data_IF_895927050283
#
_entry.id   IF_895927050283
#
_cell.length_a   1.000
_cell.length_b   1.000
_cell.length_c   1.000
_cell.angle_alpha   90.00
_cell.angle_beta   90.00
_cell.angle_gamma   90.00
#
_symmetry.space_group_name_H-M   'P 1'
#
loop_
_entity.id
_entity.type
_entity.pdbx_description
1 polymer ?
#
# COMPACT_ATOMS: atom_id res chain seq x y z
N UNK A 1 10.33 0.84 -70.37
CA UNK A 1 10.26 0.22 -69.66
C UNK A 1 11.16 0.31 -68.36
N UNK A 2 11.23 1.19 -68.17
CA UNK A 2 11.93 1.68 -66.90
C UNK A 2 11.55 2.61 -65.73
N UNK A 3 10.55 2.62 -65.56
CA UNK A 3 9.57 3.24 -64.41
C UNK A 3 9.23 2.47 -63.54
N UNK A 4 8.71 1.03 -63.76
CA UNK A 4 7.83 0.39 -63.00
C UNK A 4 8.53 -0.07 -61.67
N UNK A 5 10.11 -0.22 -61.62
CA UNK A 5 11.11 -0.90 -60.74
C UNK A 5 11.30 0.48 -59.19
N UNK A 6 10.42 1.35 -59.61
CA UNK A 6 10.79 2.75 -58.61
C UNK A 6 9.88 2.38 -57.08
N UNK A 7 8.61 1.97 -58.16
CA UNK A 7 7.51 1.93 -57.00
C UNK A 7 7.40 0.84 -55.87
N UNK A 8 7.71 -0.56 -55.99
CA UNK A 8 8.14 -1.67 -55.58
C UNK A 8 9.19 -1.43 -54.24
N UNK A 9 10.07 -0.88 -54.27
CA UNK A 9 11.27 -0.41 -53.44
C UNK A 9 11.28 0.41 -52.00
N UNK A 10 9.57 1.22 -52.13
CA UNK A 10 9.35 2.14 -51.00
C UNK A 10 8.18 1.68 -50.31
N UNK A 11 7.65 0.61 -50.79
CA UNK A 11 6.74 -0.47 -49.58
C UNK A 11 7.33 -0.91 -48.39
N UNK A 12 8.78 -1.32 -48.55
CA UNK A 12 9.06 -2.16 -47.76
C UNK A 12 10.14 -1.33 -46.64
N UNK A 13 10.29 0.11 -46.06
CA UNK A 13 10.63 0.75 -45.06
C UNK A 13 9.06 1.30 -43.68
N UNK A 14 8.52 0.18 -44.08
CA UNK A 14 7.58 0.84 -42.87
C UNK A 14 8.21 -0.36 -41.72
N UNK A 15 8.72 0.71 -40.45
CA UNK A 15 9.00 0.17 -39.17
C UNK A 15 8.10 -0.71 -38.26
N UNK A 16 8.88 -1.96 -38.29
CA UNK A 16 7.81 -2.84 -37.81
C UNK A 16 8.15 -2.52 -36.20
N UNK A 17 8.43 -1.11 -35.58
CA UNK A 17 8.61 -1.20 -34.43
C UNK A 17 7.28 -0.45 -33.55
N UNK A 18 6.15 -0.78 -34.40
CA UNK A 18 4.95 -0.09 -33.46
C UNK A 18 4.15 -0.72 -33.22
N UNK A 19 4.21 -2.14 -33.08
CA UNK A 19 3.29 -3.28 -32.91
C UNK A 19 4.11 -4.00 -31.29
N UNK A 20 5.02 -3.56 -31.10
CA UNK A 20 6.17 -4.32 -29.97
C UNK A 20 5.99 -3.24 -28.78
N UNK A 21 5.73 -2.35 -28.74
CA UNK A 21 5.50 -1.33 -27.75
C UNK A 21 4.39 -1.71 -26.19
N UNK A 22 3.09 -1.93 -27.31
CA UNK A 22 2.17 -1.74 -26.24
C UNK A 22 1.79 -3.56 -25.87
N UNK A 23 2.58 -4.36 -25.75
CA UNK A 23 2.86 -6.01 -24.83
C UNK A 23 3.15 -5.77 -23.47
N UNK A 24 3.68 -4.90 -22.92
CA UNK A 24 4.11 -5.14 -21.71
C UNK A 24 4.68 -3.80 -20.61
N UNK A 25 3.38 -3.41 -20.65
CA UNK A 25 2.77 -2.76 -19.45
C UNK A 25 1.77 -3.10 -19.07
N UNK A 26 2.17 -4.30 -17.67
CA UNK A 26 0.91 -4.69 -16.65
C UNK A 26 0.37 -3.19 -16.31
N UNK A 27 -1.58 -2.86 -16.17
CA UNK A 27 -1.75 -1.96 -15.57
C UNK A 27 -1.66 -2.39 -13.82
N UNK A 28 -1.57 -1.52 -12.78
CA UNK A 28 -1.85 -1.67 -11.73
C UNK A 28 -2.42 -2.86 -11.24
N UNK A 29 -3.78 -2.34 -12.14
CA UNK A 29 -4.81 -3.89 -11.58
C UNK A 29 -4.61 -5.29 -12.06
N UNK A 30 -4.20 -5.26 -12.91
CA UNK A 30 -3.19 -6.62 -13.45
C UNK A 30 -2.48 -6.92 -12.51
N UNK A 31 -1.43 -6.21 -12.46
CA UNK A 31 -0.67 -6.46 -11.14
C UNK A 31 -1.15 -7.21 -9.69
N UNK A 32 -1.92 -6.46 -9.01
CA UNK A 32 -2.93 -6.70 -8.15
C UNK A 32 -3.60 -7.69 -8.30
N UNK A 33 -4.26 -8.19 -8.97
CA UNK A 33 -5.40 -9.45 -9.44
C UNK A 33 -4.19 -10.49 -9.65
N UNK A 34 -3.00 -10.36 -10.27
CA UNK A 34 -2.16 -11.56 -10.34
C UNK A 34 -1.26 -11.80 -9.10
N UNK A 35 -0.98 -10.99 -8.39
CA UNK A 35 -0.29 -10.78 -7.29
C UNK A 35 -1.22 -11.69 -6.23
N UNK A 36 -2.46 -11.03 -5.90
CA UNK A 36 -3.77 -12.10 -4.93
C UNK A 36 -4.33 -13.45 -5.44
N UNK A 37 -3.68 -13.64 -6.48
CA UNK A 37 -4.14 -14.79 -7.02
C UNK A 37 -2.99 -16.06 -7.12
N UNK A 38 -1.40 -15.58 -6.56
CA UNK A 38 -0.43 -15.96 -6.15
C UNK A 38 -0.09 -16.31 -4.79
N UNK A 39 -1.07 -15.89 -4.37
CA UNK A 39 -1.05 -15.53 -2.61
C UNK A 39 -2.53 -16.79 -2.23
N UNK A 40 -1.91 -17.45 -0.82
CA UNK A 40 -0.50 -17.26 -0.08
C UNK A 40 0.61 -18.11 -1.07
N UNK A 41 1.52 -17.67 -1.09
CA UNK A 41 2.70 -18.38 -1.82
C UNK A 41 3.47 -19.62 -0.88
N UNK A 42 3.78 -20.77 -1.39
CA UNK A 42 5.04 -21.04 -0.38
C UNK A 42 6.22 -21.63 -0.43
N UNK A 43 6.45 -20.90 -1.35
CA UNK A 43 8.33 -20.30 -1.37
C UNK A 43 8.26 -18.93 -1.40
N UNK A 44 9.44 -19.14 -0.47
CA UNK A 44 10.11 -17.63 0.00
C UNK A 44 10.17 -16.44 -0.95
N UNK A 45 10.83 -16.70 -1.86
CA UNK A 45 11.55 -15.94 -3.06
C UNK A 45 10.16 -15.80 -3.92
N UNK A 46 9.05 -16.57 -4.17
CA UNK A 46 7.85 -16.30 -5.22
C UNK A 46 6.84 -15.35 -4.18
N UNK A 47 7.16 -15.53 -2.78
CA UNK A 47 6.63 -14.80 -1.84
C UNK A 47 6.95 -13.24 -1.81
N UNK A 48 8.14 -13.02 -1.86
CA UNK A 48 9.29 -11.90 -1.77
C UNK A 48 8.86 -11.03 -3.09
N UNK A 49 9.03 -11.91 -4.26
CA UNK A 49 8.58 -11.46 -5.66
C UNK A 49 7.33 -10.78 -5.65
N UNK A 50 6.29 -11.54 -5.53
CA UNK A 50 4.83 -10.89 -5.66
C UNK A 50 4.87 -9.83 -4.46
N UNK A 51 5.03 -9.72 -3.20
CA UNK A 51 5.45 -8.41 -2.93
C UNK A 51 5.78 -7.49 -3.15
N UNK A 52 7.27 -7.42 -3.72
CA UNK A 52 7.94 -6.13 -4.61
C UNK A 52 6.88 -6.16 -5.57
N UNK A 53 6.45 -6.80 -6.75
CA UNK A 53 5.49 -6.50 -7.55
C UNK A 53 4.18 -5.86 -6.71
N UNK A 54 4.06 -5.99 -5.81
CA UNK A 54 3.15 -5.25 -5.10
C UNK A 54 3.48 -3.80 -4.59
N UNK A 55 4.40 -3.45 -4.28
CA UNK A 55 4.94 -2.05 -3.83
C UNK A 55 5.68 -1.61 -4.93
N UNK A 56 5.65 -2.08 -6.18
CA UNK A 56 6.00 -0.99 -7.78
C UNK A 56 4.78 -0.74 -7.64
N UNK A 57 3.79 -1.35 -7.67
CA UNK A 57 2.41 -0.31 -8.10
C UNK A 57 2.25 1.37 -7.35
N UNK A 58 3.11 1.51 -6.19
CA UNK A 58 3.33 2.71 -6.06
C UNK A 58 1.66 2.88 -4.63
N UNK A 59 2.07 4.14 -4.00
CA UNK A 59 1.02 4.49 -2.91
C UNK A 59 -0.54 4.49 -3.85
N UNK A 60 -0.75 4.32 -4.50
CA UNK A 60 -2.10 4.29 -4.95
C UNK A 60 -2.54 2.75 -5.49
N UNK A 61 -1.69 1.99 -5.69
CA UNK A 61 -1.63 0.45 -5.36
C UNK A 61 -1.76 0.07 -4.01
N UNK A 62 -1.26 0.35 -3.76
CA UNK A 62 -1.43 -0.23 -2.15
C UNK A 62 -2.49 0.00 -1.54
N UNK A 63 -3.27 1.45 -1.64
CA UNK A 63 -4.55 2.43 -1.34
C UNK A 63 -5.56 1.23 -2.22
N UNK A 64 -5.06 0.59 -3.32
CA UNK A 64 -6.14 -0.33 -4.19
C UNK A 64 -6.16 -1.50 -3.68
N UNK A 65 -5.18 -1.79 -2.93
CA UNK A 65 -5.36 -3.60 -2.31
C UNK A 65 -5.99 -3.42 -0.41
N UNK A 66 -6.04 -1.92 -0.48
CA UNK A 66 -6.46 -1.92 0.91
C UNK A 66 -8.02 -1.51 0.24
N UNK A 67 -8.92 -0.79 -0.33
CA UNK A 67 -10.14 -0.44 -0.99
C UNK A 67 -10.73 -1.99 -1.42
N UNK A 68 -9.93 -3.15 -1.47
CA UNK A 68 -10.55 -4.39 -1.56
C UNK A 68 -10.99 -5.05 -0.30
N UNK A 69 -10.61 -4.46 1.20
CA UNK A 69 -11.40 -4.82 2.21
C UNK A 69 -12.97 -4.80 2.39
N UNK A 70 -13.54 -5.65 2.47
CA UNK A 70 -15.02 -5.36 2.56
C UNK A 70 -15.11 -5.20 4.20
N UNK A 71 -16.53 -5.26 4.45
CA UNK A 71 -16.57 -4.96 6.04
C UNK A 71 -16.44 -6.75 6.72
N UNK A 72 -15.67 -6.40 7.60
CA UNK A 72 -15.30 -7.28 8.89
C UNK A 72 -15.87 -8.14 8.77
N UNK A 73 -17.30 -7.89 8.95
CA UNK A 73 -18.60 -9.08 9.46
C UNK A 73 -18.53 -9.83 8.36
N UNK A 74 -18.46 -9.60 7.15
CA UNK A 74 -18.45 -10.62 5.74
C UNK A 74 -17.51 -11.88 5.88
N UNK A 75 -16.22 -11.90 6.88
CA UNK A 75 -14.98 -13.00 6.66
C UNK A 75 -14.29 -12.74 5.60
N UNK A 76 -14.68 -12.28 4.44
CA UNK A 76 -14.03 -12.65 3.39
C UNK A 76 -12.14 -11.78 2.86
N UNK A 77 -12.38 -10.80 3.92
CA UNK A 77 -10.97 -10.34 4.15
C UNK A 77 -9.21 -10.97 3.64
N UNK A 78 -9.40 -12.40 4.10
CA UNK A 78 -8.08 -13.21 4.95
C UNK A 78 -7.14 -13.07 2.90
N UNK A 79 -7.34 -12.80 1.97
CA UNK A 79 -6.42 -13.00 1.12
C UNK A 79 -6.06 -11.61 0.75
N UNK A 80 -6.51 -10.51 1.13
CA UNK A 80 -5.96 -9.13 0.90
C UNK A 80 -5.35 -8.61 2.69
N UNK A 81 -5.33 -9.03 3.65
CA UNK A 81 -5.12 -8.90 4.68
C UNK A 81 -3.81 -9.88 4.74
N UNK A 82 -3.67 -10.57 4.50
CA UNK A 82 -2.64 -11.43 4.05
C UNK A 82 -1.75 -10.88 3.29
N UNK A 83 -1.96 -10.09 2.15
CA UNK A 83 -0.98 -9.74 1.43
C UNK A 83 -0.75 -8.66 2.00
N UNK A 84 -1.61 -7.58 2.75
CA UNK A 84 -0.76 -6.11 3.03
C UNK A 84 -0.33 -6.40 4.12
N UNK A 85 -0.25 -7.67 5.34
CA UNK A 85 0.44 -7.96 6.43
C UNK A 85 2.11 -8.42 5.43
N UNK A 86 1.91 -8.95 4.58
CA UNK A 86 2.84 -9.25 3.98
C UNK A 86 4.04 -8.09 3.17
N UNK A 87 3.11 -7.28 2.55
CA UNK A 87 3.87 -6.47 2.31
C UNK A 87 4.86 -5.64 3.25
N UNK A 88 3.73 -5.47 4.41
CA UNK A 88 4.19 -4.22 5.50
C UNK A 88 5.80 -4.89 5.90
N UNK A 89 5.51 -6.46 5.89
CA UNK A 89 6.66 -7.21 6.42
C UNK A 89 7.75 -7.35 5.71
N UNK A 90 7.36 -7.45 4.23
CA UNK A 90 8.39 -7.15 3.29
C UNK A 90 9.22 -5.64 3.28
N UNK A 91 8.88 -4.73 3.15
CA UNK A 91 9.23 -3.37 3.54
C UNK A 91 9.88 -2.86 4.95
N UNK A 92 9.40 -3.54 6.14
CA UNK A 92 10.38 -3.78 7.09
C UNK A 92 11.66 -4.17 7.21
N UNK A 93 11.78 -4.93 6.12
CA UNK A 93 13.55 -5.51 5.94
C UNK A 93 14.47 -4.43 6.03
N UNK A 94 15.52 -4.54 6.40
CA UNK A 94 16.90 -3.37 5.92
C UNK A 94 16.89 -3.56 4.79
N UNK A 95 17.10 -1.92 4.37
CA UNK A 95 17.20 -1.30 2.63
C UNK A 95 16.30 -1.29 1.75
N UNK A 96 15.18 -1.06 2.19
CA UNK A 96 13.66 -0.84 1.78
C UNK A 96 12.96 0.46 2.84
N UNK A 97 13.89 1.53 3.30
CA UNK A 97 12.90 2.64 3.50
C UNK A 97 12.26 3.29 2.38
N UNK A 98 12.89 3.35 1.14
CA UNK A 98 12.01 4.25 -0.21
C UNK A 98 10.91 3.02 -0.22
N UNK A 99 10.51 2.32 -0.34
CA UNK A 99 9.34 1.05 -0.52
C UNK A 99 8.60 1.37 1.00
N UNK A 100 9.38 0.76 1.67
CA UNK A 100 8.32 1.47 3.10
C UNK A 100 7.39 3.02 2.73
N UNK A 101 8.18 3.79 2.43
CA UNK A 101 7.74 5.32 2.61
C UNK A 101 6.91 5.16 1.69
N UNK A 102 6.30 4.53 0.20
CA UNK A 102 5.48 4.01 -0.56
C UNK A 102 4.15 3.50 0.03
N UNK A 103 4.60 2.01 1.26
CA UNK A 103 3.46 1.78 1.20
C UNK A 103 2.44 2.47 2.56
N UNK A 104 3.56 3.45 3.41
CA UNK A 104 3.48 4.03 4.35
C UNK A 104 1.69 4.67 3.55
N UNK A 105 2.22 5.56 2.92
CA UNK A 105 1.48 6.44 2.31
C UNK A 105 0.43 5.94 1.37
N UNK A 106 0.85 4.70 0.88
CA UNK A 106 -0.74 3.99 0.51
C UNK A 106 -1.64 3.54 1.62
N UNK A 107 -1.02 3.10 2.42
CA UNK A 107 -1.74 2.08 4.03
C UNK A 107 -2.99 4.30 4.78
N UNK A 108 -1.95 5.38 5.01
CA UNK A 108 -2.92 6.74 4.99
C UNK A 108 -3.84 7.01 4.32
N UNK A 109 -3.69 7.22 2.40
CA UNK A 109 -4.72 7.06 1.67
C UNK A 109 -6.19 5.71 2.00
N UNK A 110 -5.60 4.69 2.19
CA UNK A 110 -6.42 4.11 2.68
C UNK A 110 -7.34 4.11 3.41
N UNK A 111 -6.90 4.55 4.64
CA UNK A 111 -7.47 4.72 5.88
C UNK A 111 -8.51 5.87 5.81
N UNK A 112 -8.22 7.20 4.69
CA UNK A 112 -9.19 8.27 4.51
C UNK A 112 -10.18 7.86 3.40
N UNK A 113 -9.88 7.16 3.30
CA UNK A 113 -11.52 6.51 2.88
C UNK A 113 -12.26 5.07 3.08
N UNK A 114 -11.86 4.21 4.15
CA UNK A 114 -12.18 3.07 4.91
C UNK A 114 -13.16 3.66 5.78
N UNK A 115 -14.55 2.67 5.62
CA UNK A 115 -15.44 3.34 6.52
C UNK A 115 -16.03 2.32 7.42
N UNK A 116 -15.58 1.24 7.43
CA UNK A 116 -15.54 -0.08 8.27
C UNK A 116 -14.19 0.03 9.36
N UNK A 117 -14.79 0.10 10.86
CA UNK A 117 -13.98 0.59 11.86
C UNK A 117 -12.80 -0.53 12.15
N UNK A 118 -13.73 -1.84 11.93
CA UNK A 118 -12.66 -2.90 12.34
C UNK A 118 -11.27 -3.03 10.59
N UNK A 119 -11.64 -2.84 9.97
CA UNK A 119 -10.54 -2.33 9.48
C UNK A 119 -9.68 -1.50 9.02
N UNK A 120 -10.15 -0.32 9.45
CA UNK A 120 -9.48 0.93 10.09
C UNK A 120 -8.65 0.39 11.24
N UNK A 121 -8.83 -0.45 12.14
CA UNK A 121 -8.16 -0.90 13.27
C UNK A 121 -6.77 -1.11 12.42
N UNK A 122 -7.28 -2.38 11.70
CA UNK A 122 -6.37 -3.44 10.67
C UNK A 122 -5.11 -2.18 10.63
N UNK A 123 -5.46 -1.14 9.20
CA UNK A 123 -4.99 -0.27 8.79
C UNK A 123 -3.76 0.04 9.53
N UNK A 124 -4.39 0.91 10.91
CA UNK A 124 -3.74 1.41 11.87
C UNK A 124 -2.65 0.54 12.56
N UNK A 125 -3.15 -0.66 12.92
CA UNK A 125 -2.00 -1.61 12.88
C UNK A 125 -0.95 -1.68 12.38
N UNK A 126 -1.38 -2.05 10.73
CA UNK A 126 -0.05 -2.15 9.70
C UNK A 126 1.06 -0.62 9.32
N UNK A 127 0.23 0.49 9.90
CA UNK A 127 0.79 1.59 9.70
C UNK A 127 2.16 1.85 11.05
N UNK A 128 1.40 1.25 12.36
CA UNK A 128 2.05 1.28 13.29
C UNK A 128 3.69 0.01 13.29
N UNK A 129 3.33 -0.92 12.38
CA UNK A 129 4.47 -1.84 12.26
C UNK A 129 5.64 -0.89 11.43
N UNK A 130 5.30 -0.15 10.26
CA UNK A 130 6.15 0.70 9.26
C UNK A 130 6.47 1.80 9.73
N UNK A 131 5.34 2.36 10.47
CA UNK A 131 5.25 4.25 10.61
C UNK A 131 6.52 4.84 11.14
N UNK A 132 6.33 5.76 10.46
CA UNK A 132 7.92 6.87 11.09
C UNK A 132 7.23 8.06 11.54
N UNK A 133 8.27 8.68 12.71
CA UNK A 133 7.59 9.74 13.67
C UNK A 133 6.32 11.19 13.52
N UNK A 134 6.82 10.87 11.19
CA UNK A 134 5.94 11.98 10.66
C UNK A 134 4.07 11.66 10.71
N UNK A 135 4.12 10.39 10.70
CA UNK A 135 2.84 9.77 10.58
C UNK A 135 2.18 10.02 12.40
N UNK A 136 2.63 10.22 12.90
CA UNK A 136 2.00 10.45 14.34
C UNK A 136 0.89 11.35 14.46
N UNK A 137 0.17 12.64 13.07
CA UNK A 137 -0.82 13.25 13.00
C UNK A 137 -2.03 12.44 12.34
N UNK A 138 -1.78 11.13 11.47
CA UNK A 138 -2.75 10.15 11.49
C UNK A 138 -3.25 9.45 12.41
N UNK A 139 -2.79 8.82 13.24
CA UNK A 139 -2.76 8.29 14.71
C UNK A 139 -4.05 9.43 15.35
N UNK A 140 -3.48 10.66 15.71
CA UNK A 140 -3.78 11.89 16.53
C UNK A 140 -5.34 12.39 16.08
N UNK A 141 -5.67 11.73 15.07
CA UNK A 141 -6.93 12.12 14.26
C UNK A 141 -8.15 11.17 15.16
N UNK A 142 -7.74 9.39 15.65
CA UNK A 142 -8.13 8.53 15.99
C UNK A 142 -8.34 8.61 17.80
N UNK A 143 -7.52 9.46 18.06
CA UNK A 143 -7.97 9.74 19.88
C UNK A 143 -8.71 9.57 20.49
N UNK A 144 -9.93 10.30 20.01
CA UNK A 144 -11.08 10.34 20.33
C UNK A 144 -12.47 9.58 20.08
N UNK A 145 -11.77 8.46 19.16
CA UNK A 145 -12.86 7.83 18.52
C UNK A 145 -13.01 6.60 19.19
N UNK A 146 -14.24 6.03 19.75
CA UNK A 146 -14.70 5.32 20.80
C UNK A 146 -14.16 4.13 20.64
N UNK A 147 -13.93 3.40 19.04
CA UNK A 147 -13.47 2.26 18.91
C UNK A 147 -12.20 2.47 18.44
N UNK A 148 -11.50 3.42 17.75
CA UNK A 148 -10.26 3.40 17.52
C UNK A 148 -9.09 3.82 18.05
N UNK A 149 -9.05 4.33 18.86
CA UNK A 149 -8.77 5.56 20.65
C UNK A 149 -7.35 4.18 20.66
N UNK A 150 -7.53 2.92 20.92
CA UNK A 150 -6.76 2.35 21.46
C UNK A 150 -5.23 1.47 20.82
N UNK A 151 -5.89 1.73 18.96
CA UNK A 151 -5.16 1.25 17.99
C UNK A 151 -4.55 2.58 17.91
N UNK A 152 -4.82 4.04 18.22
CA UNK A 152 -4.14 5.02 18.23
C UNK A 152 -3.21 5.03 18.82
N UNK A 153 -3.26 4.92 20.09
CA UNK A 153 -2.48 5.41 21.45
C UNK A 153 -1.12 4.00 21.42
N UNK A 154 -1.76 2.98 20.97
CA UNK A 154 -0.62 1.96 20.45
C UNK A 154 0.04 2.93 19.19
N UNK A 155 0.12 3.32 18.13
CA UNK A 155 0.68 3.42 17.29
C UNK A 155 1.04 4.81 17.41
N UNK A 156 1.03 5.48 18.49
CA UNK A 156 1.68 6.66 19.08
C UNK A 156 2.98 6.26 19.82
N UNK A 157 2.79 5.26 20.91
CA UNK A 157 3.54 4.48 21.81
C UNK A 157 4.54 3.38 21.37
N UNK A 158 4.29 2.87 20.21
CA UNK A 158 5.29 2.51 19.72
C UNK A 158 6.61 3.02 18.23
N UNK A 159 5.80 3.96 18.04
CA UNK A 159 6.81 4.99 16.94
C UNK A 159 7.53 5.90 17.43
N UNK A 160 8.71 5.54 17.11
CA UNK A 160 9.80 6.10 17.83
C UNK A 160 9.99 7.83 17.41
N UNK A 161 10.06 8.86 18.35
CA UNK A 161 10.16 9.86 17.88
C UNK A 161 8.54 10.42 17.97
N UNK A 162 8.14 10.10 18.43
CA UNK A 162 6.21 10.45 18.79
C UNK A 162 6.06 11.01 20.17
N UNK A 163 7.43 10.95 21.07
CA UNK A 163 7.22 10.82 22.48
C UNK A 163 6.61 12.59 22.63
N UNK A 164 7.73 13.88 21.86
CA UNK A 164 7.17 14.87 21.85
C UNK A 164 5.77 15.31 21.67
N UNK A 165 5.40 14.83 20.81
CA UNK A 165 3.47 14.79 20.06
C UNK A 165 2.64 14.26 21.22
N UNK A 166 2.84 12.86 22.32
CA UNK A 166 2.57 12.57 23.24
C UNK A 166 2.66 13.77 24.35
N UNK A 167 3.73 14.11 24.98
CA UNK A 167 3.89 14.96 25.93
C UNK A 167 3.13 16.42 25.58
N UNK A 168 2.56 16.61 24.24
CA UNK A 168 1.93 18.10 24.04
C UNK A 168 0.44 17.64 24.21
N UNK A 169 -0.30 16.46 23.48
CA UNK A 169 -1.25 16.26 23.71
C UNK A 169 -1.67 15.85 25.65
N UNK A 170 -0.63 15.43 25.97
CA UNK A 170 -1.04 15.58 27.42
C UNK A 170 -0.83 16.46 28.31
N UNK A 171 -0.22 17.79 27.95
CA UNK A 171 0.02 18.92 28.33
C UNK A 171 -1.90 19.92 28.29
N UNK A 172 -2.50 19.66 27.19
CA UNK A 172 -3.87 19.99 27.07
C UNK A 172 -4.64 20.02 28.14
N UNK A 173 -5.62 21.01 28.01
CA UNK A 173 -6.31 20.74 29.10
C UNK A 173 -7.96 19.69 28.75
N UNK A 174 -7.77 19.23 28.28
CA UNK A 174 -8.66 18.01 27.12
C UNK A 174 -7.88 17.32 26.68
N UNK A 175 -6.82 16.42 27.52
CA UNK A 175 -6.64 15.08 27.19
C UNK A 175 -7.35 14.51 26.21
N UNK A 176 -7.26 13.51 25.30
CA UNK A 176 -7.54 12.61 25.26
C UNK A 176 -8.37 11.41 26.13
N UNK A 177 -9.65 11.04 26.37
CA UNK A 177 -9.89 10.20 27.06
C UNK A 177 -9.20 8.49 27.24
N UNK A 178 -8.83 8.33 25.94
CA UNK A 178 -7.15 7.58 25.69
C UNK A 178 -6.01 7.14 25.95
N UNK A 179 -5.40 8.57 26.79
CA UNK A 179 -4.54 8.81 26.90
C UNK A 179 -4.51 8.92 28.76
N UNK A 180 -6.03 9.00 29.81
CA UNK A 180 -6.27 9.29 31.15
C UNK A 180 -6.33 7.77 31.59
#
# INVERSE_FOLDING_TARGET
>A
MKKLFIILALAALLPWSVVAQDARMRTSETIIADALNQLPASDKKVFDEVLGELVSTGAEGIAQVADMLVPASEGKNAIVEYALNGVVAYVTTPGKEAEKAIVRKGLIQALDTCKDNPNKAFLLTLLRMCGEAEDAPVFVKYLNDEYLAEWAISGLTTIKGTEEVLLDLMKKEAAPKAML
#
